data_IF_284714396344
#
_entry.id   IF_284714396344
#
_cell.length_a   1.000
_cell.length_b   1.000
_cell.length_c   1.000
_cell.angle_alpha   90.00
_cell.angle_beta   90.00
_cell.angle_gamma   90.00
#
_symmetry.space_group_name_H-M   'P 1'
#
loop_
_entity.id
_entity.type
_entity.pdbx_description
1 polymer ?
#
# COMPACT_ATOMS: atom_id res chain seq x y z
N UNK A 1 -15.15 11.99 35.69
CA UNK A 1 -15.14 13.07 34.81
C UNK A 1 -14.17 13.65 33.43
N UNK A 2 -14.89 13.34 32.26
CA UNK A 2 -14.32 13.97 31.30
C UNK A 2 -14.12 15.88 30.79
N UNK A 3 -13.01 16.27 30.10
CA UNK A 3 -12.33 17.17 30.15
C UNK A 3 -14.09 18.43 29.77
N UNK A 4 -14.37 17.50 28.59
CA UNK A 4 -15.65 18.17 27.89
C UNK A 4 -16.94 18.14 28.68
N UNK A 5 -17.36 17.10 29.49
CA UNK A 5 -18.28 17.26 30.55
C UNK A 5 -18.36 17.69 31.44
N UNK A 6 -16.99 18.19 32.15
CA UNK A 6 -16.71 18.86 33.01
C UNK A 6 -17.41 20.69 32.78
N UNK A 7 -16.59 21.15 31.31
CA UNK A 7 -16.69 22.10 30.54
C UNK A 7 -18.39 22.74 30.73
N UNK A 8 -18.87 21.48 30.03
CA UNK A 8 -20.49 21.66 29.78
C UNK A 8 -21.22 21.86 31.35
N UNK A 9 -20.82 21.56 32.58
CA UNK A 9 -21.49 21.21 33.43
C UNK A 9 -20.94 22.64 33.96
N UNK A 10 -19.81 23.36 33.87
CA UNK A 10 -19.77 24.72 34.27
C UNK A 10 -20.06 25.57 33.44
N UNK A 11 -20.37 25.41 31.99
CA UNK A 11 -21.42 26.34 30.96
C UNK A 11 -22.57 26.37 31.69
N UNK A 12 -23.51 25.12 31.96
CA UNK A 12 -24.99 25.27 32.50
C UNK A 12 -24.67 25.46 34.17
N UNK A 13 -24.11 25.99 34.76
CA UNK A 13 -23.98 26.50 35.84
C UNK A 13 -23.83 27.48 35.97
N UNK A 14 -23.32 28.49 35.08
CA UNK A 14 -23.21 30.19 34.75
C UNK A 14 -23.77 30.13 34.13
N UNK A 15 -24.51 29.78 33.67
CA UNK A 15 -25.91 30.02 32.78
C UNK A 15 -27.20 29.91 33.58
N UNK A 16 -27.21 28.90 34.62
CA UNK A 16 -28.33 28.83 35.49
C UNK A 16 -27.95 30.50 36.54
N UNK A 17 -26.67 30.63 36.74
CA UNK A 17 -26.42 31.49 37.71
C UNK A 17 -27.12 33.60 37.37
N UNK A 18 -26.63 33.04 36.06
CA UNK A 18 -26.56 34.34 34.89
C UNK A 18 -28.71 34.48 35.13
N UNK A 19 -29.21 33.42 34.90
CA UNK A 19 -30.69 33.50 34.48
C UNK A 19 -31.43 33.74 36.29
N UNK A 20 -30.59 33.04 37.21
CA UNK A 20 -31.14 33.70 38.29
C UNK A 20 -30.97 34.92 39.09
N UNK A 21 -29.48 35.41 38.34
CA UNK A 21 -29.41 37.12 38.69
C UNK A 21 -30.38 37.85 37.96
N UNK A 22 -31.06 37.86 36.61
CA UNK A 22 -31.98 38.05 35.81
C UNK A 22 -32.90 38.31 36.67
N UNK A 23 -33.58 36.83 37.02
CA UNK A 23 -34.74 36.57 37.53
C UNK A 23 -35.30 37.38 38.83
N UNK A 24 -33.68 37.66 39.60
CA UNK A 24 -33.91 38.49 40.89
C UNK A 24 -33.58 39.62 40.65
N UNK A 25 -33.41 40.24 39.29
CA UNK A 25 -33.36 41.44 39.45
C UNK A 25 -34.67 42.39 38.58
N UNK A 26 -35.44 41.51 37.96
CA UNK A 26 -36.94 41.76 37.18
C UNK A 26 -37.87 41.62 38.34
N UNK A 27 -37.90 42.89 39.31
CA UNK A 27 -38.97 43.40 40.21
C UNK A 27 -40.40 43.23 39.59
N UNK A 28 -40.63 42.92 38.26
CA UNK A 28 -42.17 43.29 37.92
C UNK A 28 -42.84 41.99 37.89
N UNK A 29 -41.97 40.68 37.78
CA UNK A 29 -42.74 39.72 38.49
C UNK A 29 -43.37 39.36 39.91
N UNK A 30 -43.12 40.02 41.03
CA UNK A 30 -43.42 39.75 42.10
C UNK A 30 -45.14 40.26 42.45
N UNK A 31 -45.67 41.33 41.67
CA UNK A 31 -46.95 41.84 42.13
C UNK A 31 -48.02 40.93 41.89
N UNK A 32 -48.10 39.88 40.36
CA UNK A 32 -49.01 39.06 39.85
C UNK A 32 -49.20 37.81 40.09
N UNK A 33 -48.69 37.03 40.71
CA UNK A 33 -48.04 35.77 40.90
C UNK A 33 -49.95 35.38 42.37
N UNK A 34 -49.96 34.22 41.72
CA UNK A 34 -51.27 33.13 42.95
C UNK A 34 -50.61 32.93 44.05
N UNK A 35 -50.75 32.49 44.57
CA UNK A 35 -50.00 31.77 45.91
C UNK A 35 -49.32 30.64 45.23
N UNK A 36 -50.19 30.17 44.88
CA UNK A 36 -49.31 28.19 43.91
C UNK A 36 -48.34 28.67 43.11
N UNK A 37 -48.56 29.97 42.34
CA UNK A 37 -47.60 30.29 41.67
C UNK A 37 -46.41 30.58 42.32
N UNK A 38 -46.36 31.70 43.53
CA UNK A 38 -45.62 31.87 44.41
C UNK A 38 -44.72 30.46 44.86
N UNK A 39 -45.19 29.09 45.20
CA UNK A 39 -44.82 28.02 45.65
C UNK A 39 -43.95 27.28 44.55
N UNK A 40 -44.46 27.24 43.83
CA UNK A 40 -44.20 26.97 42.56
C UNK A 40 -42.31 27.59 42.05
N UNK A 41 -42.53 28.83 41.89
CA UNK A 41 -41.85 29.88 41.61
C UNK A 41 -40.33 29.69 42.52
N UNK A 42 -40.71 29.91 44.06
CA UNK A 42 -39.86 29.29 45.21
C UNK A 42 -39.33 28.22 44.78
N UNK A 43 -39.94 26.83 45.37
CA UNK A 43 -39.25 25.50 44.46
C UNK A 43 -38.64 25.58 43.63
N UNK A 44 -38.79 26.26 42.55
CA UNK A 44 -37.48 25.81 41.34
C UNK A 44 -36.75 26.95 41.34
N UNK A 45 -36.90 27.86 42.06
CA UNK A 45 -35.31 28.78 42.97
C UNK A 45 -34.54 27.97 43.57
N UNK A 46 -35.31 27.22 44.72
CA UNK A 46 -34.55 26.24 45.75
C UNK A 46 -33.95 25.07 44.72
N UNK A 47 -34.58 24.84 44.08
CA UNK A 47 -33.87 23.55 43.35
C UNK A 47 -32.88 23.94 42.34
N UNK A 48 -32.88 24.91 41.74
CA UNK A 48 -31.75 26.02 40.89
C UNK A 48 -30.21 26.41 41.60
N UNK A 49 -31.04 26.60 42.55
CA UNK A 49 -29.94 26.89 43.95
C UNK A 49 -29.14 26.02 44.44
N UNK A 50 -29.78 25.09 44.44
CA UNK A 50 -29.29 23.28 45.15
C UNK A 50 -28.66 22.94 44.20
N UNK A 51 -29.02 23.16 43.22
CA UNK A 51 -28.27 22.45 41.76
C UNK A 51 -26.57 23.29 41.73
N UNK A 52 -26.86 24.36 41.82
CA UNK A 52 -25.56 25.18 41.59
C UNK A 52 -24.89 24.98 42.73
N UNK A 53 -25.41 24.82 44.41
CA UNK A 53 -24.30 24.77 45.60
C UNK A 53 -23.62 23.02 45.16
N UNK A 54 -24.23 22.18 44.71
CA UNK A 54 -24.14 20.73 44.32
C UNK A 54 -22.59 21.17 42.80
N UNK A 55 -23.07 21.53 42.19
CA UNK A 55 -21.82 21.45 40.99
C UNK A 55 -20.86 22.71 41.83
N UNK A 56 -20.82 23.62 42.33
CA UNK A 56 -19.46 24.22 42.98
C UNK A 56 -18.83 23.21 44.23
N UNK A 57 -19.37 22.52 44.80
CA UNK A 57 -19.01 21.50 45.71
C UNK A 57 -18.20 20.26 45.20
N UNK A 58 -18.82 19.69 43.80
CA UNK A 58 -17.98 18.93 42.95
C UNK A 58 -16.35 19.25 42.73
N UNK A 59 -16.69 20.93 42.21
CA UNK A 59 -15.03 21.65 41.91
C UNK A 59 -14.48 22.06 42.83
N UNK A 60 -14.61 22.43 44.58
CA UNK A 60 -14.25 22.71 45.35
C UNK A 60 -12.47 21.68 45.74
N UNK A 61 -13.42 20.45 45.13
CA UNK A 61 -12.67 19.13 45.07
C UNK A 61 -10.64 19.55 44.25
N UNK A 62 -9.99 19.86 45.44
CA UNK A 62 -8.77 20.26 44.61
C UNK A 62 -8.10 18.38 43.59
N UNK A 63 -8.30 18.11 44.10
CA UNK A 63 -8.15 16.56 43.46
C UNK A 63 -8.52 16.65 41.81
N UNK A 64 -9.93 16.75 41.51
CA UNK A 64 -10.71 16.37 40.56
C UNK A 64 -10.11 18.25 39.49
N UNK A 65 -9.67 19.28 40.77
CA UNK A 65 -9.12 20.51 39.26
C UNK A 65 -7.68 19.84 38.92
N UNK A 66 -6.74 19.19 40.19
CA UNK A 66 -5.68 18.66 39.58
C UNK A 66 -5.63 17.87 38.33
N UNK A 67 -6.84 16.89 38.88
CA UNK A 67 -6.73 15.66 37.60
C UNK A 67 -7.18 16.68 36.04
N UNK A 68 -8.06 17.88 36.41
CA UNK A 68 -8.41 17.37 35.18
C UNK A 68 -7.44 19.40 34.25
N UNK A 69 -6.56 19.60 35.31
CA UNK A 69 -5.70 20.45 34.53
C UNK A 69 -4.50 19.60 33.94
N UNK A 70 -4.03 18.25 34.60
CA UNK A 70 -3.47 17.33 34.27
C UNK A 70 -3.80 16.73 32.44
N UNK A 71 -5.27 16.13 32.59
CA UNK A 71 -5.76 16.12 31.44
C UNK A 71 -5.82 17.59 30.34
N UNK A 72 -6.03 18.53 30.92
CA UNK A 72 -5.77 19.72 29.58
C UNK A 72 -3.96 20.15 29.26
N UNK A 73 -3.03 19.83 30.55
CA UNK A 73 -2.30 19.83 29.53
C UNK A 73 -1.95 18.65 28.53
N UNK A 74 -2.41 17.36 29.28
CA UNK A 74 -1.95 16.45 28.27
C UNK A 74 -2.35 16.51 26.64
N UNK A 75 -3.35 17.55 26.56
CA UNK A 75 -4.53 17.55 25.09
C UNK A 75 -3.49 18.78 24.70
N UNK A 76 -2.70 19.87 25.36
CA UNK A 76 -2.22 20.74 24.89
C UNK A 76 -0.62 20.00 23.95
N UNK A 77 -0.02 19.33 25.31
CA UNK A 77 0.68 18.76 24.40
C UNK A 77 1.12 17.75 23.80
N UNK A 78 0.02 17.01 23.37
CA UNK A 78 -0.62 16.10 22.36
C UNK A 78 -0.55 17.20 20.98
N UNK A 79 -1.91 17.85 21.02
CA UNK A 79 -1.72 18.79 20.01
C UNK A 79 -0.28 19.89 19.46
N UNK A 80 0.60 20.39 20.59
CA UNK A 80 1.66 20.79 19.86
C UNK A 80 2.49 19.46 19.67
N UNK A 81 2.74 18.43 19.69
CA UNK A 81 3.39 17.37 19.65
C UNK A 81 2.94 17.00 18.29
N UNK A 82 1.32 16.79 17.60
CA UNK A 82 0.79 16.42 16.39
C UNK A 82 1.18 17.27 15.40
N UNK A 83 1.32 18.70 15.74
CA UNK A 83 1.57 19.86 14.86
C UNK A 83 3.01 19.26 14.44
N UNK A 84 4.15 19.15 15.27
CA UNK A 84 5.27 19.21 15.24
C UNK A 84 5.80 17.82 14.53
N UNK A 85 4.97 17.08 14.49
CA UNK A 85 5.24 15.76 13.92
C UNK A 85 5.18 15.92 12.38
N UNK A 86 3.85 16.73 11.76
CA UNK A 86 3.26 17.28 10.97
C UNK A 86 4.67 18.31 10.12
N UNK A 87 5.07 18.71 10.83
CA UNK A 87 6.01 19.49 10.49
C UNK A 87 7.27 18.68 9.79
N UNK A 88 7.48 17.85 10.61
CA UNK A 88 8.70 16.81 10.60
C UNK A 88 8.37 15.50 9.44
N UNK A 89 7.66 15.25 9.08
CA UNK A 89 6.93 14.18 8.25
C UNK A 89 7.09 15.09 7.14
N UNK A 90 6.48 16.88 6.89
CA UNK A 90 6.47 17.31 5.55
C UNK A 90 7.98 17.79 4.84
N UNK A 91 8.91 18.11 6.52
CA UNK A 91 10.08 18.21 6.17
C UNK A 91 10.81 16.90 5.52
N UNK A 92 11.03 15.86 5.71
CA UNK A 92 11.53 14.64 5.67
C UNK A 92 10.60 14.03 3.79
N UNK A 93 9.79 14.75 3.25
CA UNK A 93 9.09 14.46 2.08
C UNK A 93 9.46 15.37 1.62
N UNK A 94 9.68 16.68 1.87
CA UNK A 94 10.62 17.82 0.88
C UNK A 94 12.39 17.44 0.78
N UNK A 95 12.94 16.95 1.50
CA UNK A 95 13.98 16.25 1.24
C UNK A 95 14.07 14.83 0.63
N UNK A 96 13.41 13.99 0.65
CA UNK A 96 13.31 13.14 -0.04
C UNK A 96 13.14 13.27 -1.74
N UNK A 97 11.84 14.22 -1.85
CA UNK A 97 11.53 15.17 -3.26
C UNK A 97 13.18 15.65 -3.80
N UNK A 98 13.42 16.76 -3.12
CA UNK A 98 14.52 17.11 -3.64
C UNK A 98 15.89 15.75 -4.29
N UNK A 99 15.78 14.92 -3.21
CA UNK A 99 16.85 13.80 -3.37
C UNK A 99 16.59 13.05 -4.63
N UNK A 100 15.34 12.91 -5.16
CA UNK A 100 14.59 12.25 -5.95
C UNK A 100 14.66 13.29 -7.49
N UNK A 101 14.79 14.73 -7.09
CA UNK A 101 15.08 15.29 -8.33
C UNK A 101 16.75 15.32 -9.03
N UNK A 102 17.83 15.13 -7.74
CA UNK A 102 18.74 15.27 -7.73
C UNK A 102 19.28 13.60 -8.41
N UNK A 103 18.73 12.73 -8.28
CA UNK A 103 18.59 11.57 -8.62
C UNK A 103 18.61 11.43 -9.78
N UNK A 104 17.47 11.92 -10.43
CA UNK A 104 16.72 12.07 -11.72
C UNK A 104 17.86 12.85 -12.63
N UNK A 105 18.14 14.11 -11.73
CA UNK A 105 19.27 15.26 -12.72
C UNK A 105 20.44 14.27 -13.31
N UNK A 106 21.56 13.48 -12.09
CA UNK A 106 22.52 12.69 -12.40
C UNK A 106 21.66 11.30 -13.26
N UNK A 107 20.89 10.88 -13.28
CA UNK A 107 20.51 10.02 -14.36
C UNK A 107 20.18 10.25 -15.74
N UNK A 108 19.47 11.47 -16.48
CA UNK A 108 19.71 12.28 -17.19
C UNK A 108 20.70 12.76 -17.74
N UNK A 109 21.69 12.98 -17.13
CA UNK A 109 23.22 13.69 -17.21
C UNK A 109 24.32 12.61 -17.60
N UNK A 110 23.84 10.97 -17.00
CA UNK A 110 24.60 10.11 -17.33
C UNK A 110 24.04 9.15 -18.65
N UNK A 111 22.63 9.43 -18.53
CA UNK A 111 22.16 8.74 -19.85
C UNK A 111 22.61 9.91 -21.41
N UNK A 112 22.81 11.19 -20.98
CA UNK A 112 23.24 11.87 -22.07
C UNK A 112 24.53 12.12 -22.07
N UNK A 113 25.37 11.56 -21.59
CA UNK A 113 26.94 11.84 -21.75
C UNK A 113 27.24 10.06 -22.26
N UNK A 114 26.11 9.08 -22.29
CA UNK A 114 26.46 8.02 -22.55
C UNK A 114 26.90 7.91 -24.12
N UNK A 115 27.80 7.50 -24.00
CA UNK A 115 28.59 7.09 -25.76
C UNK A 115 27.53 6.71 -26.01
N UNK A 116 26.94 6.15 -26.15
CA UNK A 116 25.90 5.24 -27.18
C UNK A 116 24.44 6.44 -27.90
N UNK A 117 23.93 7.64 -26.53
CA UNK A 117 23.33 8.46 -26.92
C UNK A 117 23.91 9.55 -27.67
N UNK A 118 25.06 10.00 -27.46
CA UNK A 118 26.17 10.74 -28.22
C UNK A 118 26.20 9.89 -29.78
N UNK A 119 26.93 8.85 -30.40
CA UNK A 119 26.83 8.23 -30.92
C UNK A 119 25.54 8.30 -32.00
N UNK A 120 24.22 8.18 -31.17
CA UNK A 120 23.19 8.21 -32.12
C UNK A 120 22.57 9.35 -32.67
N UNK A 121 22.90 10.24 -31.71
CA UNK A 121 22.32 11.90 -32.27
C UNK A 121 22.94 12.70 -32.77
N UNK A 122 24.97 11.91 -33.31
CA UNK A 122 25.49 12.39 -34.38
C UNK A 122 25.63 11.55 -35.53
N UNK A 123 24.23 10.38 -35.23
CA UNK A 123 24.06 9.59 -36.29
C UNK A 123 22.74 9.94 -36.84
N UNK A 124 21.91 10.53 -36.15
CA UNK A 124 20.77 11.38 -36.84
C UNK A 124 21.13 12.74 -37.00
N UNK A 125 22.02 13.39 -36.99
CA UNK A 125 22.22 14.70 -37.74
C UNK A 125 22.87 14.42 -38.88
N UNK A 126 23.67 13.25 -39.46
CA UNK A 126 23.94 12.77 -40.35
C UNK A 126 23.35 12.01 -41.16
N UNK A 127 21.69 11.58 -40.75
CA UNK A 127 20.92 11.14 -41.70
C UNK A 127 19.98 12.02 -42.03
N UNK A 128 19.87 13.05 -41.77
CA UNK A 128 18.97 14.12 -42.42
C UNK A 128 19.43 15.07 -43.70
N UNK A 129 20.62 14.47 -43.81
CA UNK A 129 21.34 14.39 -45.28
C UNK A 129 21.38 13.82 -46.88
N UNK A 130 21.37 12.50 -46.55
CA UNK A 130 20.98 11.55 -47.51
C UNK A 130 20.41 10.26 -47.49
N UNK A 131 19.63 9.80 -48.03
CA UNK A 131 19.20 8.20 -48.27
C UNK A 131 19.47 7.09 -46.75
N UNK A 132 17.43 7.14 -46.84
CA UNK A 132 17.23 6.43 -45.62
C UNK A 132 16.89 5.25 -45.85
N UNK A 133 16.45 4.68 -46.54
CA UNK A 133 16.09 2.78 -46.97
C UNK A 133 17.31 1.79 -47.44
N UNK A 134 18.49 2.21 -48.08
CA UNK A 134 19.03 1.26 -48.29
C UNK A 134 20.60 0.88 -47.67
N UNK A 135 20.85 2.29 -46.83
CA UNK A 135 22.22 2.40 -45.68
C UNK A 135 21.62 1.54 -44.59
N UNK A 136 19.92 1.74 -43.91
CA UNK A 136 19.49 0.57 -42.62
C UNK A 136 20.12 -0.62 -42.78
N UNK A 137 19.38 -1.52 -44.17
CA UNK A 137 19.75 -2.29 -44.12
C UNK A 137 20.84 -3.27 -44.60
N UNK A 138 21.83 -2.31 -44.94
CA UNK A 138 23.61 -2.69 -44.50
C UNK A 138 24.11 -2.35 -43.55
N UNK A 139 23.80 -1.48 -42.42
CA UNK A 139 24.33 -1.47 -41.05
C UNK A 139 23.24 -3.05 -40.25
N UNK A 140 22.62 -3.09 -40.54
CA UNK A 140 21.75 -4.48 -39.69
C UNK A 140 23.15 -5.27 -39.93
N UNK A 141 23.00 -5.60 -41.52
CA UNK A 141 23.73 -6.71 -42.10
C UNK A 141 24.71 -6.88 -41.35
N UNK A 142 25.50 -5.74 -41.23
CA UNK A 142 26.98 -5.54 -40.42
C UNK A 142 26.78 -5.73 -39.27
N UNK A 143 25.59 -5.41 -38.47
CA UNK A 143 25.77 -5.23 -36.79
C UNK A 143 25.73 -6.97 -37.04
N UNK A 144 24.24 -7.96 -37.23
CA UNK A 144 24.63 -9.45 -37.66
C UNK A 144 25.98 -9.67 -37.66
N UNK A 145 26.49 -9.40 -38.59
CA UNK A 145 27.98 -10.01 -38.70
C UNK A 145 28.84 -10.43 -37.81
N UNK A 146 28.79 -9.05 -37.14
CA UNK A 146 29.50 -8.58 -35.94
C UNK A 146 29.12 -9.60 -34.36
N UNK A 147 28.05 -9.54 -34.58
CA UNK A 147 26.97 -9.98 -33.37
C UNK A 147 27.11 -11.84 -33.68
N UNK A 148 27.35 -12.32 -34.96
CA UNK A 148 27.62 -13.46 -35.64
C UNK A 148 29.29 -14.10 -34.86
N UNK A 149 29.93 -13.25 -35.17
CA UNK A 149 31.35 -13.29 -34.85
C UNK A 149 31.67 -13.07 -33.59
N UNK A 150 30.98 -12.43 -32.82
CA UNK A 150 31.08 -12.44 -30.89
C UNK A 150 30.73 -13.71 -30.12
N UNK A 151 29.23 -14.37 -30.90
CA UNK A 151 28.31 -14.91 -30.64
C UNK A 151 29.34 -16.94 -30.78
N UNK A 152 30.25 -16.59 -31.90
CA UNK A 152 31.43 -17.72 -32.16
C UNK A 152 32.29 -17.44 -31.08
N UNK A 153 32.64 -16.82 -30.65
CA UNK A 153 33.45 -16.55 -30.19
C UNK A 153 33.26 -17.08 -28.23
N UNK A 154 32.22 -16.58 -28.15
CA UNK A 154 31.43 -17.20 -26.58
C UNK A 154 31.35 -18.48 -26.67
N UNK A 155 30.45 -18.95 -27.65
CA UNK A 155 30.60 -20.82 -27.40
C UNK A 155 31.87 -21.10 -27.26
N UNK A 156 32.91 -20.81 -28.64
CA UNK A 156 34.00 -21.48 -27.87
C UNK A 156 34.94 -21.32 -26.70
N UNK A 157 34.79 -20.09 -26.07
CA UNK A 157 35.00 -19.77 -24.87
C UNK A 157 34.39 -20.60 -23.69
N UNK A 158 33.32 -20.63 -23.99
CA UNK A 158 32.62 -22.09 -23.28
C UNK A 158 32.78 -23.12 -23.49
N UNK A 159 33.11 -23.59 -24.98
CA UNK A 159 33.45 -25.10 -25.10
C UNK A 159 34.78 -25.50 -24.33
N UNK A 160 35.34 -24.06 -24.37
CA UNK A 160 36.91 -24.99 -23.54
C UNK A 160 36.72 -24.40 -22.42
N UNK A 161 36.09 -23.55 -21.41
CA UNK A 161 35.73 -23.75 -20.36
C UNK A 161 35.31 -25.05 -19.54
N UNK A 162 34.24 -25.46 -20.42
CA UNK A 162 33.60 -27.24 -20.09
C UNK A 162 34.55 -27.80 -20.24
N UNK A 163 35.14 -28.04 -21.30
CA UNK A 163 36.43 -29.04 -21.43
C UNK A 163 37.77 -28.85 -19.98
N UNK A 164 38.03 -27.55 -19.68
CA UNK A 164 38.54 -27.48 -18.07
C UNK A 164 38.07 -28.16 -17.09
N UNK A 165 37.12 -27.90 -16.84
CA UNK A 165 35.79 -28.45 -15.77
C UNK A 165 35.68 -29.86 -15.57
N UNK A 166 35.41 -30.22 -16.89
CA UNK A 166 36.06 -32.05 -17.04
C UNK A 166 36.96 -32.79 -17.14
N UNK A 167 38.13 -31.52 -17.39
CA UNK A 167 39.26 -32.08 -16.48
C UNK A 167 39.58 -32.26 -15.02
N UNK A 168 38.79 -30.70 -14.80
CA UNK A 168 38.93 -31.25 -13.05
C UNK A 168 37.66 -31.88 -12.68
N UNK A 169 36.92 -32.89 -13.19
CA UNK A 169 35.83 -33.79 -12.50
C UNK A 169 34.47 -33.13 -12.78
N UNK A 170 33.90 -32.19 -13.31
CA UNK A 170 32.63 -31.92 -13.20
C UNK A 170 32.51 -32.46 -14.51
N UNK A 171 31.04 -33.03 -14.52
CA UNK A 171 30.36 -33.65 -15.37
C UNK A 171 29.07 -32.98 -16.43
N UNK A 172 29.43 -32.11 -17.10
CA UNK A 172 27.98 -31.63 -18.46
C UNK A 172 27.64 -32.61 -18.56
N UNK A 173 26.09 -32.73 -19.45
CA UNK A 173 25.52 -33.52 -20.00
C UNK A 173 25.54 -32.92 -21.12
N UNK A 174 25.94 -33.94 -22.17
CA UNK A 174 25.84 -32.96 -23.79
C UNK A 174 24.59 -32.64 -24.59
N UNK A 175 23.73 -32.70 -23.76
CA UNK A 175 21.95 -32.48 -23.43
C UNK A 175 21.06 -31.14 -23.70
N UNK A 176 22.37 -29.92 -23.53
CA UNK A 176 22.28 -28.78 -23.55
C UNK A 176 21.96 -28.21 -25.24
N UNK A 177 21.55 -29.26 -25.74
CA UNK A 177 20.91 -28.57 -26.74
C UNK A 177 19.40 -28.72 -27.78
N UNK A 178 18.79 -29.49 -26.46
CA UNK A 178 17.50 -30.18 -26.74
C UNK A 178 16.71 -29.21 -26.07
N UNK A 179 16.67 -28.26 -25.72
CA UNK A 179 16.27 -27.15 -25.37
C UNK A 179 16.26 -26.25 -26.30
N UNK A 180 17.38 -25.85 -26.81
CA UNK A 180 17.88 -24.64 -27.57
C UNK A 180 17.37 -25.39 -29.21
N UNK A 181 17.20 -26.68 -29.52
CA UNK A 181 17.05 -26.69 -30.95
C UNK A 181 15.21 -26.74 -30.79
N UNK A 182 14.54 -26.79 -29.82
CA UNK A 182 13.07 -27.04 -29.88
C UNK A 182 12.62 -25.33 -29.35
N UNK A 183 13.21 -24.46 -29.36
CA UNK A 183 13.44 -23.45 -29.19
C UNK A 183 13.23 -23.01 -30.82
N UNK A 184 14.44 -23.27 -31.50
CA UNK A 184 14.74 -23.20 -32.99
C UNK A 184 13.85 -23.59 -33.75
N UNK A 185 13.25 -25.00 -33.43
CA UNK A 185 12.20 -25.39 -34.09
C UNK A 185 10.64 -24.62 -33.78
N UNK A 186 10.64 -24.40 -32.83
CA UNK A 186 9.28 -23.28 -32.71
C UNK A 186 9.31 -21.99 -33.50
N UNK A 187 10.35 -21.34 -33.24
CA UNK A 187 10.76 -20.20 -33.97
C UNK A 187 10.75 -20.37 -35.53
N UNK A 188 11.17 -21.66 -36.09
CA UNK A 188 10.95 -22.04 -37.33
C UNK A 188 9.52 -22.10 -38.14
N UNK A 189 9.00 -22.76 -37.36
CA UNK A 189 7.42 -23.04 -37.41
C UNK A 189 6.41 -21.86 -37.13
N UNK A 190 7.04 -20.93 -36.54
CA UNK A 190 6.21 -19.75 -36.70
C UNK A 190 6.72 -18.96 -37.69
N UNK A 191 8.26 -18.76 -38.47
CA UNK A 191 8.14 -17.74 -39.33
C UNK A 191 8.37 -18.46 -40.86
N UNK A 192 7.36 -20.03 -40.86
CA UNK A 192 6.73 -20.22 -42.58
C UNK A 192 5.37 -19.62 -42.30
N UNK A 193 4.72 -19.46 -41.58
CA UNK A 193 3.58 -19.18 -41.47
C UNK A 193 3.31 -17.81 -41.63
N UNK A 194 2.94 -17.19 -42.84
CA UNK A 194 2.88 -15.89 -43.31
C UNK A 194 2.56 -15.05 -42.53
N UNK A 195 2.82 -14.15 -43.28
CA UNK A 195 3.03 -12.57 -43.11
C UNK A 195 1.09 -12.49 -42.61
N UNK A 196 0.66 -12.17 -41.38
CA UNK A 196 -0.41 -11.27 -41.29
C UNK A 196 -0.89 -10.25 -41.48
N UNK A 197 -1.82 -10.03 -42.49
CA UNK A 197 -2.68 -8.50 -42.84
C UNK A 197 -3.21 -7.99 -41.69
N UNK A 198 -3.38 -6.16 -41.51
CA UNK A 198 -4.02 -5.35 -40.49
C UNK A 198 -5.03 -6.00 -39.62
N UNK A 199 -5.87 -7.55 -40.34
CA UNK A 199 -7.02 -7.62 -39.70
C UNK A 199 -6.97 -8.35 -38.74
N UNK A 200 -6.03 -9.00 -38.76
CA UNK A 200 -5.55 -10.36 -37.85
C UNK A 200 -4.97 -9.80 -36.31
N UNK A 201 -4.40 -8.31 -36.45
CA UNK A 201 -3.63 -7.94 -35.35
C UNK A 201 -4.64 -7.66 -34.14
N UNK A 202 -6.19 -7.43 -34.96
CA UNK A 202 -7.14 -7.28 -33.40
C UNK A 202 -7.51 -8.04 -33.17
N UNK A 203 -7.60 -9.27 -34.02
CA UNK A 203 -8.36 -10.64 -33.43
C UNK A 203 -6.80 -11.64 -32.32
N UNK A 204 -6.14 -11.42 -32.60
CA UNK A 204 -5.03 -11.77 -31.44
C UNK A 204 -4.79 -10.89 -30.81
N UNK A 205 -4.98 -9.58 -30.63
CA UNK A 205 -5.01 -8.93 -29.33
C UNK A 205 -6.18 -9.58 -28.38
N UNK A 206 -7.31 -9.30 -29.24
CA UNK A 206 -8.50 -10.06 -28.40
C UNK A 206 -8.31 -10.97 -27.59
N UNK A 207 -7.60 -12.34 -28.33
CA UNK A 207 -7.39 -13.77 -28.23
C UNK A 207 -5.39 -13.44 -27.20
N UNK A 208 -4.97 -12.88 -27.01
CA UNK A 208 -3.79 -12.89 -25.97
C UNK A 208 -4.33 -12.06 -24.87
N UNK A 209 -5.78 -11.45 -24.67
CA UNK A 209 -6.18 -11.21 -23.23
C UNK A 209 -7.28 -12.31 -22.73
N UNK A 210 -7.35 -13.15 -23.33
CA UNK A 210 -7.90 -14.50 -22.58
C UNK A 210 -6.72 -15.15 -22.03
N UNK A 211 -6.96 -15.48 -20.72
CA UNK A 211 -6.26 -16.08 -19.85
C UNK A 211 -5.74 -17.46 -19.90
N UNK A 212 -4.66 -18.03 -19.76
CA UNK A 212 -4.53 -19.51 -20.04
C UNK A 212 -5.16 -20.43 -18.71
N UNK A 213 -6.37 -20.43 -19.07
CA UNK A 213 -7.14 -21.59 -18.07
C UNK A 213 -6.39 -22.85 -17.89
N UNK A 214 -6.24 -23.05 -17.06
CA UNK A 214 -5.67 -24.77 -16.79
C UNK A 214 -7.24 -25.52 -17.08
N UNK A 215 -7.07 -26.80 -17.74
CA UNK A 215 -7.95 -27.67 -17.47
C UNK A 215 -8.49 -28.21 -16.69
N UNK A 216 -8.00 -28.26 -15.43
CA UNK A 216 -8.72 -28.88 -14.11
C UNK A 216 -9.18 -27.23 -13.08
N UNK A 217 -9.34 -26.46 -13.95
CA UNK A 217 -9.48 -25.13 -13.09
C UNK A 217 -11.24 -25.34 -13.39
N UNK A 218 -11.70 -25.75 -12.22
CA UNK A 218 -13.56 -25.84 -11.95
C UNK A 218 -13.81 -24.02 -11.98
N UNK A 219 -12.92 -23.16 -11.60
CA UNK A 219 -13.92 -22.25 -10.81
C UNK A 219 -14.89 -20.87 -12.58
N UNK A 220 -14.56 -21.58 -13.69
CA UNK A 220 -15.35 -20.97 -14.57
C UNK A 220 -16.68 -20.63 -15.15
N UNK A 221 -17.26 -21.04 -13.99
CA UNK A 221 -19.00 -21.02 -13.71
C UNK A 221 -19.21 -20.08 -12.95
N UNK A 222 -18.08 -19.63 -11.68
CA UNK A 222 -18.68 -18.26 -10.94
C UNK A 222 -18.01 -17.35 -11.52
N UNK A 223 -19.30 -16.43 -11.55
CA UNK A 223 -18.96 -14.87 -12.38
C UNK A 223 -17.49 -14.40 -11.15
N UNK A 224 -16.52 -14.47 -11.99
CA UNK A 224 -15.38 -13.40 -11.56
C UNK A 224 -15.77 -12.10 -10.69
N UNK A 225 -16.06 -11.96 -9.12
CA UNK A 225 -15.94 -10.84 -8.48
C UNK A 225 -14.97 -9.95 -9.14
N UNK A 226 -15.57 -8.91 -9.84
CA UNK A 226 -14.49 -8.30 -10.77
C UNK A 226 -14.02 -7.31 -9.77
N UNK A 227 -14.51 -7.01 -8.76
CA UNK A 227 -14.26 -6.14 -7.72
C UNK A 227 -12.84 -6.84 -6.78
N UNK A 228 -12.83 -7.94 -6.48
CA UNK A 228 -12.10 -8.66 -5.35
C UNK A 228 -10.97 -9.06 -6.63
N UNK A 229 -11.54 -9.19 -8.31
CA UNK A 229 -9.93 -9.16 -9.18
C UNK A 229 -9.27 -8.33 -9.38
N UNK A 230 -10.22 -7.26 -9.43
CA UNK A 230 -9.01 -5.75 -9.49
C UNK A 230 -8.44 -5.78 -8.38
N UNK A 231 -8.93 -5.73 -7.72
CA UNK A 231 -8.21 -5.57 -5.92
C UNK A 231 -7.03 -6.11 -6.36
N UNK A 232 -6.34 -7.53 -6.46
CA UNK A 232 -5.94 -8.01 -6.38
C UNK A 232 -5.02 -7.84 -7.59
N UNK A 233 -4.98 -7.88 -8.86
CA UNK A 233 -4.29 -6.83 -9.76
C UNK A 233 -3.85 -5.60 -9.72
N UNK A 234 -4.76 -4.61 -8.70
CA UNK A 234 -4.39 -3.82 -7.86
C UNK A 234 -2.70 -3.67 -6.99
N UNK A 235 -2.44 -4.81 -6.87
CA UNK A 235 -1.08 -5.37 -6.03
C UNK A 235 0.04 -5.19 -6.61
N UNK A 236 -0.48 -5.43 -7.93
CA UNK A 236 0.98 -5.22 -8.92
C UNK A 236 1.55 -4.09 -9.36
N UNK A 237 0.27 -3.34 -9.60
CA UNK A 237 0.32 -1.93 -10.03
C UNK A 237 1.08 -0.95 -9.05
N UNK A 238 1.04 -1.10 -7.74
CA UNK A 238 1.77 -0.07 -7.03
C UNK A 238 2.65 -0.91 -5.35
N UNK A 239 3.71 -0.12 -4.96
CA UNK A 239 4.17 -0.75 -3.84
C UNK A 239 3.33 -0.52 -2.31
N UNK A 240 3.00 0.95 -2.39
CA UNK A 240 2.00 1.16 -1.70
C UNK A 240 0.69 0.28 -1.29
N UNK A 241 -0.25 0.04 -2.06
CA UNK A 241 -1.01 -0.87 -2.39
C UNK A 241 -0.54 -2.78 -1.58
N UNK A 242 0.53 -3.33 -2.40
CA UNK A 242 1.33 -4.60 -2.03
C UNK A 242 1.39 -4.49 -0.32
N UNK A 243 2.30 -3.32 -0.08
CA UNK A 243 1.99 -3.41 1.35
C UNK A 243 0.76 -3.53 2.28
N UNK A 244 -0.24 -2.64 1.65
CA UNK A 244 -1.72 -2.60 2.33
C UNK A 244 -2.29 -3.76 2.03
N UNK A 245 -2.15 -5.08 0.79
CA UNK A 245 -2.59 -6.23 0.93
C UNK A 245 -1.63 -6.70 1.89
N UNK A 246 -0.55 -6.79 2.13
CA UNK A 246 0.78 -7.71 3.01
C UNK A 246 -0.53 -7.28 4.73
N UNK A 247 -0.36 -6.55 4.59
CA UNK A 247 -0.92 -5.65 6.56
C UNK A 247 -2.30 -6.10 6.61
N UNK A 248 -3.14 -6.44 5.35
CA UNK A 248 -4.16 -7.16 5.61
C UNK A 248 -4.46 -8.48 5.67
N UNK A 249 -3.42 -9.43 5.01
CA UNK A 249 -2.98 -10.38 5.16
C UNK A 249 -2.34 -10.77 6.38
N UNK A 250 -1.63 -9.97 7.00
CA UNK A 250 -0.72 -10.68 8.63
C UNK A 250 -2.62 -10.29 9.48
N UNK A 251 -3.17 -9.39 9.08
CA UNK A 251 -4.34 -9.33 10.13
C UNK A 251 -4.87 -10.66 10.63
N UNK A 252 -4.95 -11.48 9.77
CA UNK A 252 -5.33 -13.01 9.89
C UNK A 252 -4.13 -14.47 9.49
N UNK A 253 -2.98 -13.74 10.00
CA UNK A 253 -1.73 -14.90 10.24
C UNK A 253 -1.20 -14.36 11.41
N UNK A 254 -1.23 -13.12 11.93
CA UNK A 254 -1.05 -12.77 13.39
C UNK A 254 -1.68 -13.32 14.16
N UNK A 255 -1.34 -14.27 15.25
CA UNK A 255 -2.01 -14.43 16.65
C UNK A 255 -1.75 -13.47 17.11
N UNK A 256 -2.72 -12.76 18.01
CA UNK A 256 -2.54 -11.56 19.18
C UNK A 256 -2.24 -12.73 20.42
N UNK A 257 -1.21 -12.42 20.45
CA UNK A 257 -0.59 -13.67 21.55
C UNK A 257 -0.60 -12.60 23.20
N UNK A 258 -1.73 -12.09 23.08
CA UNK A 258 -1.83 -11.04 24.59
C UNK A 258 -2.99 -10.97 24.87
N UNK A 259 -3.75 -11.95 24.66
CA UNK A 259 -5.31 -12.00 25.74
C UNK A 259 -5.31 -13.41 26.38
N UNK A 260 -5.21 -13.58 27.47
CA UNK A 260 -5.36 -13.98 29.10
C UNK A 260 -7.01 -14.19 28.92
N UNK A 261 -7.99 -13.99 28.15
CA UNK A 261 -9.36 -13.38 28.59
C UNK A 261 -10.33 -14.21 28.04
N UNK A 262 -9.87 -14.95 26.66
CA UNK A 262 -11.26 -15.78 25.94
C UNK A 262 -10.56 -17.19 25.77
N UNK A 263 -10.85 -18.40 26.03
CA UNK A 263 -10.46 -19.86 24.91
C UNK A 263 -10.76 -19.98 23.53
N UNK A 264 -12.19 -19.22 23.39
CA UNK A 264 -12.36 -18.93 22.22
C UNK A 264 -11.95 -18.15 21.30
N UNK A 265 -11.48 -17.23 21.61
CA UNK A 265 -10.76 -15.89 20.64
C UNK A 265 -9.64 -16.24 19.93
N UNK A 266 -9.16 -17.84 19.96
CA UNK A 266 -8.00 -18.68 19.34
C UNK A 266 -8.42 -18.94 17.70
N UNK A 267 -9.80 -18.58 17.50
CA UNK A 267 -10.20 -18.98 15.82
C UNK A 267 -9.51 -17.82 14.95
N UNK A 268 -8.17 -18.65 14.64
CA UNK A 268 -8.06 -17.75 13.03
C UNK A 268 -9.40 -17.52 12.28
N UNK A 269 -9.01 -16.14 11.94
CA UNK A 269 -9.99 -15.75 11.52
C UNK A 269 -10.14 -16.17 9.99
N UNK A 270 -9.34 -17.13 9.40
CA UNK A 270 -9.79 -18.25 8.15
C UNK A 270 -10.33 -19.32 8.71
N UNK A 271 -11.25 -19.52 8.30
CA UNK A 271 -12.17 -20.77 9.08
C UNK A 271 -10.98 -21.79 8.36
N UNK A 272 -11.66 -23.16 9.16
CA UNK A 272 -10.71 -23.84 8.74
C UNK A 272 -11.28 -24.49 7.35
N UNK A 273 -12.31 -24.50 7.14
CA UNK A 273 -12.83 -24.76 6.02
C UNK A 273 -12.77 -24.52 4.83
N UNK A 274 -11.83 -23.15 4.44
CA UNK A 274 -11.53 -22.30 3.61
C UNK A 274 -10.37 -22.68 2.67
N UNK A 275 -9.64 -23.59 3.62
CA UNK A 275 -7.75 -24.31 2.96
C UNK A 275 -8.20 -25.22 2.95
N UNK A 276 -8.42 -26.40 2.27
CA UNK A 276 -7.96 -27.33 2.84
C UNK A 276 -6.74 -28.08 3.74
N UNK A 277 -6.47 -28.74 4.77
CA UNK A 277 -5.07 -29.16 5.05
C UNK A 277 -4.28 -29.37 4.21
N UNK A 278 -2.82 -29.17 4.26
CA UNK A 278 -1.77 -29.41 3.00
C UNK A 278 -1.44 -30.88 3.37
N UNK A 279 -1.73 -31.83 2.41
CA UNK A 279 -1.39 -33.60 2.47
C UNK A 279 -0.17 -33.38 3.40
N UNK A 280 -0.09 -34.71 4.32
CA UNK A 280 1.03 -35.20 5.28
C UNK A 280 1.73 -35.03 4.11
N UNK A 281 3.50 -34.44 4.40
CA UNK A 281 4.32 -34.27 3.52
C UNK A 281 4.76 -35.72 3.60
N UNK A 282 5.05 -35.79 2.04
CA UNK A 282 5.78 -37.29 1.59
C UNK A 282 6.75 -37.86 2.81
N UNK A 283 6.59 -39.32 2.85
CA UNK A 283 7.24 -39.94 3.61
C UNK A 283 8.71 -39.40 3.76
N UNK A 284 9.43 -39.57 2.84
CA UNK A 284 10.83 -38.88 1.90
C UNK A 284 11.37 -37.74 2.88
N UNK A 285 9.65 -36.79 2.83
CA UNK A 285 10.40 -35.67 3.32
C UNK A 285 10.70 -35.35 5.29
N UNK A 286 10.01 -36.42 5.90
CA UNK A 286 9.51 -36.73 7.03
C UNK A 286 10.83 -37.36 7.25
N UNK A 287 11.42 -38.07 6.48
CA UNK A 287 12.94 -38.67 7.18
C UNK A 287 14.03 -38.10 7.50
N UNK A 288 13.88 -36.83 6.67
CA UNK A 288 15.21 -35.81 6.83
C UNK A 288 14.97 -35.03 8.11
N UNK A 289 13.78 -35.00 9.09
CA UNK A 289 14.04 -34.34 9.77
C UNK A 289 14.16 -35.24 11.57
N UNK A 290 14.21 -36.50 10.96
CA UNK A 290 14.34 -37.69 12.13
C UNK A 290 16.53 -37.57 11.65
#
# INVERSE_FOLDING_TARGET
MSLNEAKKQLADAIATYEHLQLELSNKDNLEFYSDQEWHAHLSHLGLQTAQLINTSRTYDDNDLLSLLERKQSKLKRHSAWKKKHKKHVQQRKRQQLKKNEKWIKDIVWKVTVSPSVNAAAIATAKTTALSETQQQQTNDRKLVKTLSKKLALLTEIRALRRKKLENQGHFFADEGNAFFNKVKEWHQRNETTETPTQDEQQQQQQEKKQFAIHPEDTWHHMGIDKVAYNYWCGSDQSLETLLNTRRLWDQYILLDNNSDTNPHDHLHKVPPTFVAPAPPANAIWASYLL
#
